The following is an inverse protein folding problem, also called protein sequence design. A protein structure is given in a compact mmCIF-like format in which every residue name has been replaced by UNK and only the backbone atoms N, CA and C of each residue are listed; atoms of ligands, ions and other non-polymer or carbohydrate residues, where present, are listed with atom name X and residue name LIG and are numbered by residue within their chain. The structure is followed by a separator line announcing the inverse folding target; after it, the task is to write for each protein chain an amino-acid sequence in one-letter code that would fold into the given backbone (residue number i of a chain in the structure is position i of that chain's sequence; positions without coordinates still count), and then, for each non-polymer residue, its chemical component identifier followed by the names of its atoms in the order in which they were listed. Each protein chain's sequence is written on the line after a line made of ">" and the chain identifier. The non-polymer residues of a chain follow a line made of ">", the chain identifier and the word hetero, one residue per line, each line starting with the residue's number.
data_IF_007501362331
#
_entry.id   IF_007501362331
#
_cell.length_a   1.000
_cell.length_b   1.000
_cell.length_c   1.000
_cell.angle_alpha   90.00
_cell.angle_beta   90.00
_cell.angle_gamma   90.00
#
_symmetry.space_group_name_H-M   'P 1'
#
loop_
_entity.id
_entity.type
_entity.pdbx_description
1 polymer ?
#
# COMPACT_ATOMS: atom_id res chain seq x y z
N UNK A 1 5.53 -21.28 -8.29
CA UNK A 1 6.80 -21.37 -7.99
C UNK A 1 7.71 -20.67 -7.50
N UNK A 2 7.93 -19.63 -7.70
CA UNK A 2 8.71 -17.99 -7.74
C UNK A 2 8.81 -17.63 -6.16
N UNK A 3 8.08 -17.61 -5.19
CA UNK A 3 7.65 -16.89 -4.16
C UNK A 3 8.44 -18.09 -2.87
N UNK A 4 8.16 -19.19 -3.56
CA UNK A 4 9.05 -20.06 -2.72
C UNK A 4 10.46 -20.50 -2.39
N UNK A 5 10.85 -19.97 -3.52
CA UNK A 5 12.49 -20.17 -4.24
C UNK A 5 13.21 -18.99 -2.86
N UNK A 6 12.75 -17.84 -3.54
CA UNK A 6 13.04 -16.42 -2.90
C UNK A 6 13.22 -16.19 -1.52
N UNK A 7 11.91 -16.60 -0.79
CA UNK A 7 11.74 -16.45 0.50
C UNK A 7 12.82 -16.13 1.98
N UNK A 8 14.06 -16.38 1.05
CA UNK A 8 15.43 -16.61 2.34
C UNK A 8 16.54 -16.22 1.47
N UNK A 9 16.18 -15.21 0.18
CA UNK A 9 17.13 -14.74 -0.80
C UNK A 9 17.77 -13.60 -0.07
N UNK A 10 16.80 -12.40 0.39
CA UNK A 10 17.08 -11.36 1.25
C UNK A 10 16.62 -11.24 3.07
N UNK A 11 17.45 -10.79 4.12
CA UNK A 11 17.27 -10.50 5.31
C UNK A 11 16.55 -9.30 5.54
N UNK A 12 15.62 -9.01 5.58
CA UNK A 12 14.87 -8.11 5.96
C UNK A 12 14.94 -7.58 7.35
N UNK A 13 15.68 -8.14 8.15
CA UNK A 13 15.62 -7.87 9.85
C UNK A 13 16.27 -6.27 9.95
N UNK A 14 17.45 -5.94 9.12
CA UNK A 14 17.80 -4.15 9.30
C UNK A 14 17.20 -3.69 9.10
N UNK A 15 16.36 -3.83 7.72
CA UNK A 15 15.13 -2.57 7.39
C UNK A 15 13.86 -2.34 8.25
N UNK A 16 13.30 -3.55 8.62
CA UNK A 16 12.32 -3.88 10.07
C UNK A 16 12.78 -2.64 11.25
N UNK A 17 14.08 -2.92 11.64
CA UNK A 17 14.45 -2.77 13.11
C UNK A 17 14.44 -0.46 12.88
N UNK A 18 15.55 -0.52 11.25
CA UNK A 18 15.72 1.11 11.55
C UNK A 18 14.14 1.79 10.78
N UNK A 19 13.27 0.92 10.36
CA UNK A 19 11.44 1.78 9.84
C UNK A 19 10.86 1.88 11.28
N UNK A 20 10.82 0.53 12.41
CA UNK A 20 10.34 0.84 13.28
C UNK A 20 11.30 1.83 14.59
N UNK A 21 12.51 2.01 14.50
CA UNK A 21 12.81 2.67 15.07
C UNK A 21 12.87 4.13 14.44
N UNK A 22 12.70 4.56 13.53
CA UNK A 22 12.55 6.19 13.04
C UNK A 22 10.73 6.40 13.73
N UNK A 23 9.72 5.27 13.20
CA UNK A 23 8.50 5.48 13.55
C UNK A 23 7.99 5.70 15.35
N UNK A 24 9.20 5.10 16.09
CA UNK A 24 8.79 5.07 17.18
C UNK A 24 9.12 6.35 17.70
N UNK A 25 10.66 7.25 17.34
CA UNK A 25 10.98 8.13 17.58
C UNK A 25 10.42 9.45 16.86
N UNK A 26 9.73 8.93 15.99
CA UNK A 26 8.96 10.45 15.36
C UNK A 26 7.20 10.41 14.78
N UNK A 27 6.35 9.24 15.50
CA UNK A 27 4.78 9.38 15.83
C UNK A 27 4.97 9.64 17.30
N UNK A 28 3.75 10.62 17.06
CA UNK A 28 3.17 10.80 18.54
C UNK A 28 2.48 9.37 19.42
N UNK A 29 2.20 8.85 18.63
CA UNK A 29 1.81 7.50 19.44
C UNK A 29 2.51 7.11 20.14
N UNK A 30 3.77 6.66 19.58
CA UNK A 30 4.76 5.85 20.47
C UNK A 30 5.49 6.89 21.47
N UNK A 31 5.52 8.19 21.05
CA UNK A 31 6.61 8.81 22.19
C UNK A 31 5.63 8.98 23.40
N UNK A 32 3.96 9.56 22.93
CA UNK A 32 3.51 9.59 24.01
C UNK A 32 3.00 8.36 24.62
N UNK A 33 3.38 7.01 24.42
CA UNK A 33 2.90 5.84 24.99
C UNK A 33 4.37 5.85 25.93
N UNK A 34 5.45 6.39 25.41
CA UNK A 34 6.84 5.95 26.00
C UNK A 34 7.64 4.96 25.54
N UNK A 35 7.55 4.39 24.34
CA UNK A 35 7.93 3.60 23.97
C UNK A 35 9.07 3.54 23.65
N UNK A 36 10.02 2.96 23.65
CA UNK A 36 11.78 2.65 23.50
C UNK A 36 11.98 2.35 21.74
N UNK A 37 13.26 2.53 21.87
CA UNK A 37 13.78 1.75 19.92
C UNK A 37 14.13 0.56 20.63
N UNK A 38 13.93 -0.62 19.52
CA UNK A 38 14.18 -2.06 19.01
C UNK A 38 15.44 -2.43 19.10
N UNK A 39 16.62 -2.82 19.42
CA UNK A 39 17.64 -4.25 18.87
C UNK A 39 17.27 -4.85 18.06
N UNK A 40 16.45 -5.81 17.98
CA UNK A 40 16.24 -7.00 17.22
C UNK A 40 14.59 -7.18 17.14
N UNK A 41 14.99 -8.36 16.69
CA UNK A 41 12.91 -9.11 16.52
C UNK A 41 12.39 -9.21 17.32
N UNK A 42 13.20 -9.92 18.64
CA UNK A 42 12.55 -10.26 20.01
C UNK A 42 11.91 -9.21 20.39
N UNK A 43 12.92 -7.61 20.52
CA UNK A 43 12.54 -6.90 21.36
C UNK A 43 11.25 -5.96 20.52
N UNK A 44 11.42 -6.26 18.90
CA UNK A 44 10.15 -5.40 18.37
C UNK A 44 8.95 -6.78 18.74
N UNK A 45 8.82 -7.65 19.29
CA UNK A 45 7.79 -8.54 19.24
C UNK A 45 7.04 -8.21 20.60
N UNK A 46 7.97 -7.62 21.34
CA UNK A 46 7.49 -7.52 23.13
C UNK A 46 7.78 -6.38 23.53
N UNK A 47 7.94 -5.24 22.73
CA UNK A 47 8.01 -3.72 23.13
C UNK A 47 7.05 -3.28 21.94
N UNK A 48 6.90 -3.46 20.94
CA UNK A 48 6.15 -2.78 20.06
C UNK A 48 4.42 -3.17 20.47
N UNK A 49 3.58 -2.44 20.87
CA UNK A 49 2.04 -2.73 21.04
C UNK A 49 1.33 -2.86 19.40
N UNK A 50 0.73 -3.89 19.59
CA UNK A 50 -0.36 -4.37 18.39
C UNK A 50 -1.62 -3.02 18.16
N UNK A 51 -1.43 -2.56 17.23
CA UNK A 51 -2.23 -1.65 16.98
C UNK A 51 -3.20 -2.10 15.61
N UNK A 52 -4.66 -1.98 16.49
CA UNK A 52 -6.03 -2.49 15.50
C UNK A 52 -6.42 -0.90 14.62
N UNK A 53 -6.98 -1.21 13.86
CA UNK A 53 -7.85 -0.36 12.82
C UNK A 53 -8.54 0.68 13.36
N UNK A 54 -9.24 0.51 14.48
CA UNK A 54 -10.12 1.47 15.34
C UNK A 54 -9.49 2.73 16.29
N UNK A 55 -8.27 2.01 16.89
CA UNK A 55 -7.42 2.76 17.54
C UNK A 55 -6.83 3.96 16.72
N UNK A 56 -6.35 3.26 15.29
CA UNK A 56 -6.18 4.25 14.57
C UNK A 56 -7.22 5.29 13.87
N UNK A 57 -8.38 5.10 13.64
CA UNK A 57 -9.31 5.73 12.53
C UNK A 57 -9.65 7.12 13.96
N UNK A 58 -10.31 6.48 15.31
CA UNK A 58 -10.19 7.31 16.51
C UNK A 58 -9.37 7.92 16.97
N UNK A 59 -7.91 7.84 16.70
CA UNK A 59 -6.95 8.70 17.21
C UNK A 59 -6.06 9.69 16.03
N UNK A 60 -6.45 9.46 14.46
CA UNK A 60 -5.20 9.68 13.81
C UNK A 60 -4.42 10.81 13.63
N UNK A 61 -4.76 11.85 14.22
CA UNK A 61 -3.64 12.59 14.49
C UNK A 61 -2.25 11.81 15.40
N UNK A 62 -2.18 10.97 15.97
CA UNK A 62 -1.68 10.73 16.84
C UNK A 62 -0.38 9.39 15.88
N UNK A 63 -1.42 9.14 14.75
CA UNK A 63 -0.13 8.38 14.29
C UNK A 63 0.02 8.69 13.31
N UNK A 64 0.20 9.74 12.41
CA UNK A 64 0.14 10.65 11.24
C UNK A 64 1.91 11.34 11.87
N UNK A 65 2.89 11.09 11.11
CA UNK A 65 4.30 11.98 11.35
C UNK A 65 3.87 13.59 11.05
N UNK A 66 3.95 14.24 12.35
CA UNK A 66 3.61 15.93 12.62
C UNK A 66 4.32 16.34 10.93
N UNK A 67 4.82 16.81 10.39
CA UNK A 67 5.67 17.63 9.30
C UNK A 67 6.26 16.51 7.89
N UNK A 68 5.23 15.23 7.71
CA UNK A 68 5.61 14.98 6.50
C UNK A 68 5.15 15.56 5.32
N UNK A 69 5.88 15.27 4.12
CA UNK A 69 5.59 16.23 2.89
C UNK A 69 4.38 15.77 2.11
N UNK A 70 3.37 16.54 2.40
CA UNK A 70 2.10 16.72 2.44
C UNK A 70 2.21 17.06 0.22
N UNK A 71 2.96 17.21 -0.62
CA UNK A 71 3.32 18.12 -1.61
C UNK A 71 3.26 16.31 -2.34
N UNK A 72 4.37 15.69 -1.84
CA UNK A 72 4.36 14.41 -2.54
C UNK A 72 3.47 13.32 -1.89
N UNK A 73 3.00 12.99 -1.14
CA UNK A 73 1.97 12.13 -0.61
C UNK A 73 0.38 12.70 -1.07
N UNK A 74 -0.03 11.76 -0.84
CA UNK A 74 -1.94 11.63 -1.03
C UNK A 74 -2.66 10.70 0.24
N UNK A 75 -3.70 10.95 0.73
CA UNK A 75 -4.81 10.46 0.73
C UNK A 75 -5.28 9.26 0.60
N UNK A 76 -5.53 8.29 0.63
CA UNK A 76 -5.81 7.17 0.22
C UNK A 76 -6.70 6.09 1.28
N UNK A 77 -7.81 5.68 0.98
CA UNK A 77 -8.99 4.73 1.18
C UNK A 77 -9.02 3.59 1.11
N UNK A 78 -9.03 2.30 2.10
CA UNK A 78 -9.50 1.15 1.37
C UNK A 78 -10.79 0.73 1.10
N UNK A 79 -10.68 0.08 0.51
CA UNK A 79 -12.35 -0.85 -0.13
C UNK A 79 -13.04 -1.65 0.64
N UNK A 80 -12.42 -1.59 2.36
CA UNK A 80 -13.19 -2.49 3.09
C UNK A 80 -14.63 -3.16 3.25
N UNK A 81 -15.04 -4.17 3.30
CA UNK A 81 -16.60 -4.57 3.82
C UNK A 81 -17.43 -4.00 5.12
N UNK A 82 -16.41 -3.48 6.12
CA UNK A 82 -17.04 -3.65 6.67
C UNK A 82 -17.80 -2.16 6.80
N UNK A 83 -17.67 -1.46 5.92
CA UNK A 83 -18.64 -0.06 6.05
C UNK A 83 -17.30 1.23 6.14
N UNK A 84 -16.33 0.94 7.44
CA UNK A 84 -15.18 2.07 7.53
C UNK A 84 -13.89 1.83 6.99
N UNK A 85 -13.54 2.92 5.58
CA UNK A 85 -12.41 2.47 5.13
C UNK A 85 -11.42 2.98 5.70
N UNK A 86 -10.25 2.45 5.84
CA UNK A 86 -8.84 2.55 6.78
C UNK A 86 -8.34 3.99 6.04
N UNK A 87 -7.97 4.64 6.45
CA UNK A 87 -7.06 6.00 6.07
C UNK A 87 -5.90 5.79 5.97
N UNK A 88 -5.23 6.08 4.67
CA UNK A 88 -3.84 6.62 4.34
C UNK A 88 -2.93 7.37 3.97
N UNK A 89 -1.82 7.13 4.23
CA UNK A 89 -0.59 8.40 3.76
C UNK A 89 -0.15 7.43 2.49
N UNK A 90 -0.01 7.54 1.27
CA UNK A 90 0.70 6.76 0.46
C UNK A 90 1.74 7.93 -0.77
N UNK A 91 2.91 7.47 -0.91
CA UNK A 91 3.02 8.65 -1.89
C UNK A 91 2.62 8.38 -3.35
N UNK A 92 2.79 9.56 -3.85
CA UNK A 92 2.07 9.77 -5.40
C UNK A 92 2.68 8.88 -6.17
N UNK A 93 4.16 8.85 -6.44
CA UNK A 93 4.69 8.05 -7.02
C UNK A 93 4.88 6.35 -6.76
N UNK A 94 4.33 5.90 -5.51
CA UNK A 94 4.65 4.54 -5.55
C UNK A 94 4.15 3.61 -6.72
N UNK A 95 3.25 4.03 -7.53
CA UNK A 95 2.84 3.28 -9.12
C UNK A 95 3.95 3.00 -9.84
N UNK A 96 5.10 4.13 -9.62
CA UNK A 96 6.53 3.32 -10.35
C UNK A 96 6.68 2.01 -9.91
N UNK A 97 6.51 1.49 -8.53
CA UNK A 97 7.57 0.53 -7.74
C UNK A 97 6.28 0.05 -8.07
N UNK A 98 4.87 -0.18 -7.79
CA UNK A 98 4.19 -1.20 -7.72
C UNK A 98 3.98 -1.91 -8.96
N UNK A 99 3.74 -1.24 -9.95
CA UNK A 99 3.51 -1.03 -11.84
C UNK A 99 4.42 -2.34 -12.28
N UNK A 100 5.91 -1.74 -11.88
CA UNK A 100 7.22 -2.51 -12.18
C UNK A 100 7.16 -3.96 -11.39
N UNK A 101 6.94 -3.75 -9.99
CA UNK A 101 6.93 -5.38 -9.19
C UNK A 101 5.56 -6.43 -10.11
N UNK A 102 4.16 -5.65 -10.26
CA UNK A 102 3.09 -6.71 -10.91
C UNK A 102 3.58 -6.57 -12.34
N UNK A 103 4.70 -6.06 -13.32
CA UNK A 103 5.13 -6.18 -14.57
C UNK A 103 6.03 -7.24 -14.11
N UNK A 104 6.92 -7.72 -13.26
CA UNK A 104 7.60 -8.58 -13.22
C UNK A 104 7.41 -10.06 -12.56
N UNK A 105 5.90 -10.24 -12.40
CA UNK A 105 5.25 -10.46 -11.85
C UNK A 105 4.64 -11.42 -12.92
N UNK A 106 3.83 -11.03 -13.84
CA UNK A 106 3.35 -11.59 -14.86
C UNK A 106 4.08 -11.52 -15.83
N UNK A 107 5.61 -10.97 -15.69
CA UNK A 107 6.56 -11.87 -17.31
C UNK A 107 7.23 -13.00 -16.59
N UNK A 108 6.80 -12.97 -15.50
CA UNK A 108 7.48 -14.87 -15.04
C UNK A 108 6.65 -15.73 -14.94
N UNK A 109 5.07 -15.07 -15.68
CA UNK A 109 3.96 -16.48 -16.45
C UNK A 109 4.00 -16.17 -17.84
N UNK A 110 4.82 -15.51 -18.40
CA UNK A 110 4.89 -14.89 -20.19
C UNK A 110 4.21 -13.80 -20.20
N UNK A 111 4.03 -13.07 -19.15
CA UNK A 111 3.20 -11.72 -20.26
C UNK A 111 4.39 -11.15 -20.81
N UNK A 112 4.22 -10.77 -21.74
CA UNK A 112 5.56 -10.06 -22.41
C UNK A 112 5.18 -8.26 -22.82
N UNK A 113 4.41 -7.61 -22.21
CA UNK A 113 3.51 -6.34 -22.22
C UNK A 113 2.72 -6.38 -23.50
N UNK A 114 1.68 -7.58 -22.98
CA UNK A 114 0.71 -7.55 -24.11
C UNK A 114 -0.70 -6.28 -23.62
N UNK A 115 -1.51 -5.96 -24.71
CA UNK A 115 -2.54 -5.60 -24.37
C UNK A 115 -3.66 -6.02 -22.95
N UNK A 116 -3.85 -5.36 -22.13
CA UNK A 116 -4.72 -6.06 -20.84
C UNK A 116 -5.94 -5.36 -20.96
N UNK A 117 -7.04 -6.41 -20.70
CA UNK A 117 -8.63 -5.79 -20.28
C UNK A 117 -8.36 -5.88 -18.96
N UNK A 118 -8.90 -4.50 -18.33
CA UNK A 118 -8.96 -3.84 -16.93
C UNK A 118 -10.48 -3.66 -16.55
N UNK A 119 -10.59 -4.17 -15.68
CA UNK A 119 -12.55 -3.41 -14.77
C UNK A 119 -11.85 -3.19 -13.58
N UNK A 120 -12.05 -1.67 -12.99
CA UNK A 120 -12.34 -0.94 -12.09
C UNK A 120 -13.55 -0.73 -11.56
N UNK A 121 -13.41 0.14 -10.20
CA UNK A 121 -14.87 0.78 -9.89
C UNK A 121 -14.47 1.87 -9.83
N UNK A 122 -15.25 2.34 -11.31
CA UNK A 122 -14.83 3.64 -12.09
C UNK A 122 -15.95 3.72 -13.20
N UNK A 123 -17.17 4.37 -13.11
CA UNK A 123 -17.77 4.67 -13.56
C UNK A 123 -17.43 5.45 -15.31
N UNK A 124 -17.59 5.05 -16.46
CA UNK A 124 -16.57 5.78 -17.74
C UNK A 124 -17.80 6.64 -17.56
N UNK A 125 -17.47 7.69 -18.41
CA UNK A 125 -18.15 9.13 -19.04
C UNK A 125 -19.05 9.06 -20.00
N UNK A 126 -20.00 9.56 -19.98
CA UNK A 126 -20.61 9.66 -21.84
C UNK A 126 -21.08 8.18 -22.02
N UNK A 127 -21.86 7.38 -21.21
CA UNK A 127 -22.48 5.80 -21.98
C UNK A 127 -21.31 5.27 -22.88
N UNK A 128 -19.99 5.23 -22.01
CA UNK A 128 -18.50 4.49 -22.69
C UNK A 128 -18.52 3.38 -22.59
N UNK A 129 -18.72 1.70 -22.65
CA UNK A 129 -18.25 0.59 -22.72
C UNK A 129 -16.91 0.39 -22.41
N UNK A 130 -15.92 0.81 -22.71
CA UNK A 130 -14.64 1.28 -22.49
C UNK A 130 -14.14 2.49 -23.06
N UNK A 131 -12.99 2.15 -22.38
CA UNK A 131 -11.56 3.44 -22.71
C UNK A 131 -10.29 2.78 -22.87
N UNK A 132 -9.70 3.68 -23.88
CA UNK A 132 -8.10 3.26 -24.00
C UNK A 132 -6.45 3.91 -23.20
N UNK A 133 -6.24 3.03 -22.12
CA UNK A 133 -4.94 3.54 -22.15
C UNK A 133 -3.80 3.25 -22.63
N UNK A 134 -3.45 4.25 -23.58
CA UNK A 134 -2.17 3.44 -24.80
C UNK A 134 -1.06 3.08 -24.27
N UNK A 135 -0.72 4.35 -23.42
CA UNK A 135 0.61 4.40 -22.45
C UNK A 135 1.09 2.95 -21.43
N UNK A 136 -0.12 2.25 -20.93
CA UNK A 136 -0.17 1.55 -20.29
C UNK A 136 -0.65 -0.08 -20.60
N UNK A 137 -1.17 0.26 -22.35
CA UNK A 137 -1.70 -0.74 -22.87
C UNK A 137 -2.66 -1.36 -22.39
N UNK A 138 -3.30 -0.20 -21.69
CA UNK A 138 -4.97 -0.96 -20.88
C UNK A 138 -5.83 -0.93 -21.91
N UNK A 139 -7.10 -1.83 -22.09
CA UNK A 139 -8.46 -1.13 -22.47
C UNK A 139 -9.73 -1.42 -21.02
N UNK A 140 -9.90 -0.07 -20.64
CA UNK A 140 -10.65 -0.41 -19.34
C UNK A 140 -11.85 -0.05 -19.26
N UNK A 141 -12.70 -1.43 -19.19
CA UNK A 141 -14.16 -1.49 -18.92
C UNK A 141 -14.81 -0.95 -18.33
N UNK A 142 -16.16 -0.20 -18.20
CA UNK A 142 -16.63 0.36 -17.02
C UNK A 142 -17.55 -0.97 -16.02
N UNK A 143 -16.51 -0.85 -15.01
CA UNK A 143 -17.12 -1.91 -13.75
C UNK A 143 -18.39 -2.14 -13.21
N UNK A 144 -19.28 -1.31 -14.10
CA UNK A 144 -20.90 -0.71 -13.52
C UNK A 144 -21.56 -1.11 -14.13
N UNK A 145 -21.42 -1.33 -15.66
CA UNK A 145 -22.26 -2.23 -16.93
C UNK A 145 -21.77 -3.33 -17.63
N UNK A 146 -21.86 -4.46 -17.03
CA UNK A 146 -21.57 -5.59 -17.13
C UNK A 146 -22.89 -6.40 -17.60
N UNK A 147 -24.26 -6.10 -17.52
CA UNK A 147 -25.30 -6.71 -17.99
C UNK A 147 -25.09 -7.07 -19.20
N UNK A 148 -25.52 -8.04 -20.04
CA UNK A 148 -25.94 -9.05 -21.14
C UNK A 148 -26.81 -7.96 -22.15
#
# INVERSE_FOLDING_TARGET
>A
MFFKANFYDYDNTKDLIDSVNKSVTNIPFYQKKGIQSVKNIQEFKTIIPIIDKEKIMNNWDLFVLPNYNKKHTVEGTTGGTSGKPLRLIIPKNRHIVELNTMNAMWSNVGWKGELRAVIRNKHLKNNQIFTVNPVKKEVIFDGFNSDP
#
